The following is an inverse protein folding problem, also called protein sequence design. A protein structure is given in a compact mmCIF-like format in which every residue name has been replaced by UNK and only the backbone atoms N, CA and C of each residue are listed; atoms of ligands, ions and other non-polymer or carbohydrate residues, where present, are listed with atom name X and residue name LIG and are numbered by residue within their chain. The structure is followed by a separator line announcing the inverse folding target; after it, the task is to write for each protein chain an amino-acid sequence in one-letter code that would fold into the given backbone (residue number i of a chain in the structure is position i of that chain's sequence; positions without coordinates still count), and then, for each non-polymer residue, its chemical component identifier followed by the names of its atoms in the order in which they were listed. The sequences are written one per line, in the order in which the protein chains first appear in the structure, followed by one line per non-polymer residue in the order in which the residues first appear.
data_IF_926726794334
#
_entry.id   IF_926726794334
#
_cell.length_a   1.000
_cell.length_b   1.000
_cell.length_c   1.000
_cell.angle_alpha   90.00
_cell.angle_beta   90.00
_cell.angle_gamma   90.00
#
_symmetry.space_group_name_H-M   'P 1'
#
loop_
_entity.id
_entity.type
_entity.pdbx_description
1 polymer ?
#
# COMPACT_ATOMS: atom_id res chain seq x y z
N UNK A 1 -2.72 45.63 27.34
CA UNK A 1 -2.63 44.18 27.12
C UNK A 1 -3.91 43.58 26.18
N UNK A 2 -4.89 43.90 25.60
CA UNK A 2 -5.83 43.09 24.46
C UNK A 2 -5.31 43.23 23.38
N UNK A 3 -4.66 44.58 22.98
CA UNK A 3 -4.41 44.29 21.45
C UNK A 3 -3.05 43.51 20.76
N UNK A 4 -1.80 42.97 21.83
CA UNK A 4 -0.83 42.67 21.82
C UNK A 4 -0.93 40.61 21.78
N UNK A 5 -2.09 40.50 22.01
CA UNK A 5 -2.29 38.90 21.90
C UNK A 5 -3.21 39.31 20.79
N UNK A 6 -4.06 40.25 20.37
CA UNK A 6 -4.88 39.92 18.59
C UNK A 6 -3.34 39.80 17.56
N UNK A 7 -2.27 40.63 18.01
CA UNK A 7 -1.28 40.54 16.76
C UNK A 7 -0.81 39.18 16.82
N UNK A 8 -0.34 38.86 17.76
CA UNK A 8 0.37 37.46 17.93
C UNK A 8 -0.31 36.13 17.08
N UNK A 9 -1.90 36.65 17.14
CA UNK A 9 -2.96 35.31 16.66
C UNK A 9 -2.96 36.00 15.40
N UNK A 10 -2.72 36.98 14.66
CA UNK A 10 -2.77 37.12 12.98
C UNK A 10 -1.70 37.04 12.54
N UNK A 11 -0.44 37.13 13.05
CA UNK A 11 0.89 37.10 12.07
C UNK A 11 0.92 35.69 12.38
N UNK A 12 0.77 34.60 13.17
CA UNK A 12 0.92 33.29 13.09
C UNK A 12 0.12 32.61 12.17
N UNK A 13 -0.94 32.94 11.25
CA UNK A 13 -1.68 32.39 10.58
C UNK A 13 -1.09 33.12 9.40
N UNK A 14 -0.90 34.12 8.59
CA UNK A 14 0.07 34.38 7.53
C UNK A 14 1.11 33.37 7.48
N UNK A 15 2.09 33.63 8.80
CA UNK A 15 3.42 32.12 8.04
C UNK A 15 3.05 30.76 8.01
N UNK A 16 1.42 30.23 7.89
CA UNK A 16 1.63 29.30 7.72
C UNK A 16 0.97 28.98 6.12
N UNK A 17 0.29 29.81 5.50
CA UNK A 17 0.03 29.86 4.25
C UNK A 17 0.67 29.93 2.91
N UNK A 18 2.06 30.09 3.32
CA UNK A 18 3.26 29.88 2.46
C UNK A 18 3.89 28.44 2.77
N UNK A 19 3.16 27.76 3.68
CA UNK A 19 4.28 26.34 3.97
C UNK A 19 3.33 25.41 2.67
N UNK A 20 4.22 24.34 2.35
CA UNK A 20 3.96 23.53 2.08
C UNK A 20 2.64 22.45 2.58
N UNK A 21 2.28 21.42 2.03
CA UNK A 21 2.00 20.08 2.82
C UNK A 21 3.10 19.08 2.87
N UNK A 22 4.09 19.18 2.05
CA UNK A 22 5.51 18.25 2.71
C UNK A 22 5.80 19.37 4.05
N UNK A 23 6.03 20.38 3.88
CA UNK A 23 6.35 20.87 5.23
C UNK A 23 5.29 21.04 6.26
N UNK A 24 4.43 21.13 6.01
CA UNK A 24 3.18 20.26 7.22
C UNK A 24 3.40 19.38 7.74
N UNK A 25 3.82 18.16 6.92
CA UNK A 25 3.77 17.08 7.15
C UNK A 25 5.44 16.69 7.84
N UNK A 26 6.26 17.43 7.77
CA UNK A 26 7.96 17.41 8.27
C UNK A 26 7.32 17.68 9.23
N UNK A 27 6.69 19.20 10.32
CA UNK A 27 6.62 19.65 10.91
C UNK A 27 5.89 18.43 11.88
N UNK A 28 4.67 18.03 11.58
CA UNK A 28 3.73 17.05 12.09
C UNK A 28 4.82 15.52 12.75
N UNK A 29 5.86 15.72 12.14
CA UNK A 29 6.63 14.31 12.33
C UNK A 29 7.84 14.42 12.99
N UNK A 30 8.30 16.07 13.68
CA UNK A 30 8.96 16.28 14.38
C UNK A 30 8.44 16.14 15.85
N UNK A 31 6.67 16.22 15.89
CA UNK A 31 5.85 16.37 17.20
C UNK A 31 5.80 15.08 17.58
N UNK A 32 5.53 13.91 16.46
CA UNK A 32 5.27 12.46 16.39
C UNK A 32 6.40 11.69 17.05
N UNK A 33 7.34 12.26 16.18
CA UNK A 33 8.99 11.25 16.66
C UNK A 33 9.50 11.47 18.05
N UNK A 34 8.82 11.82 18.79
CA UNK A 34 9.06 11.88 19.89
C UNK A 34 8.19 11.03 21.41
N UNK A 35 7.02 10.28 20.49
CA UNK A 35 6.31 9.30 20.94
C UNK A 35 6.76 8.15 20.44
N UNK A 36 6.92 7.28 21.64
CA UNK A 36 6.98 6.28 21.79
C UNK A 36 6.17 5.05 22.43
N UNK A 37 5.06 4.87 21.61
CA UNK A 37 3.77 4.02 21.82
C UNK A 37 4.47 2.24 22.47
N UNK A 38 5.60 2.08 22.63
CA UNK A 38 5.88 0.27 22.56
C UNK A 38 5.41 -0.11 24.04
N UNK A 39 4.88 0.46 24.87
CA UNK A 39 4.13 -0.18 26.00
C UNK A 39 3.32 0.80 26.30
N UNK A 40 2.94 2.16 26.13
CA UNK A 40 1.89 3.16 26.58
C UNK A 40 0.42 2.78 26.78
N UNK A 41 0.01 2.96 28.18
CA UNK A 41 -0.97 2.54 28.46
C UNK A 41 -1.82 4.06 28.30
N UNK A 42 -3.35 3.79 28.08
CA UNK A 42 -4.03 5.35 27.65
C UNK A 42 -3.69 6.17 28.58
N UNK A 43 -3.45 6.41 29.51
CA UNK A 43 -3.11 7.89 30.52
C UNK A 43 -1.98 7.77 29.82
N UNK A 44 -0.82 7.24 29.65
CA UNK A 44 0.92 7.55 29.06
C UNK A 44 0.10 8.36 27.61
N UNK A 45 -0.62 7.96 26.75
CA UNK A 45 -0.96 7.97 25.60
C UNK A 45 -1.60 9.47 25.72
N UNK A 46 -2.77 9.37 26.39
CA UNK A 46 -3.24 11.26 27.04
C UNK A 46 -2.29 12.41 27.62
N UNK A 47 -1.39 11.79 28.29
CA UNK A 47 0.01 13.14 28.60
C UNK A 47 0.46 13.20 27.69
N UNK A 48 0.73 12.51 26.95
CA UNK A 48 2.08 12.64 25.54
C UNK A 48 1.04 13.66 24.84
N UNK A 49 0.03 13.06 24.09
CA UNK A 49 -0.27 14.07 23.18
C UNK A 49 -1.45 15.34 24.01
N UNK A 50 -1.24 15.24 25.40
CA UNK A 50 -1.76 16.87 25.66
C UNK A 50 -0.47 17.63 25.77
N UNK A 51 0.90 16.99 25.80
CA UNK A 51 2.25 18.17 25.60
C UNK A 51 2.61 18.54 24.39
N UNK A 52 1.74 17.93 22.88
CA UNK A 52 1.51 18.32 21.98
C UNK A 52 0.71 19.54 21.85
N UNK A 53 -0.29 19.67 22.60
CA UNK A 53 -1.69 20.25 22.88
C UNK A 53 -2.78 19.57 22.35
N UNK A 54 -2.89 18.34 21.90
CA UNK A 54 -3.51 17.63 21.49
C UNK A 54 -4.81 17.22 22.27
N UNK A 55 -6.09 16.59 21.87
CA UNK A 55 -7.52 16.71 23.47
C UNK A 55 -8.02 15.16 22.51
N UNK A 56 -7.84 14.33 23.84
CA UNK A 56 -8.92 13.40 23.63
C UNK A 56 -10.44 14.08 23.47
N UNK A 57 -11.18 13.72 22.83
CA UNK A 57 -12.40 14.08 22.61
C UNK A 57 -13.66 13.20 23.63
N UNK A 58 -14.50 13.91 24.34
CA UNK A 58 -15.48 12.63 25.10
C UNK A 58 -16.03 11.98 23.81
N UNK A 59 -15.92 10.30 24.13
CA UNK A 59 -16.72 9.46 22.92
C UNK A 59 -17.69 8.80 24.13
N UNK A 60 -19.31 9.33 23.55
CA UNK A 60 -20.01 8.73 23.90
C UNK A 60 -19.51 7.00 23.26
N UNK A 61 -19.45 5.97 24.62
CA UNK A 61 -19.19 4.39 24.31
C UNK A 61 -21.12 4.08 23.53
N UNK A 62 -20.39 3.31 22.91
CA UNK A 62 -21.47 3.18 21.40
C UNK A 62 -22.51 2.22 22.10
N UNK A 63 -23.95 2.38 21.71
CA UNK A 63 -24.77 1.92 22.59
C UNK A 63 -24.97 0.48 22.25
N UNK A 64 -24.42 0.01 21.20
CA UNK A 64 -24.11 -1.48 21.25
C UNK A 64 -22.68 -1.65 21.21
N UNK A 65 -22.90 -2.23 22.53
CA UNK A 65 -21.42 -3.23 22.79
C UNK A 65 -21.39 -4.34 21.77
N UNK A 66 -20.74 -4.43 20.67
CA UNK A 66 -20.47 -5.19 19.31
C UNK A 66 -19.19 -5.92 20.27
N UNK A 67 -19.05 -6.76 20.98
CA UNK A 67 -17.42 -7.51 21.02
C UNK A 67 -15.93 -7.99 20.00
N UNK A 68 -16.65 -7.49 18.42
CA UNK A 68 -15.71 -7.54 17.11
C UNK A 68 -15.51 -5.62 17.31
N UNK A 69 -16.19 -4.90 17.59
CA UNK A 69 -16.03 -3.47 17.39
C UNK A 69 -14.97 -2.73 18.76
N UNK A 70 -13.75 -2.43 18.04
CA UNK A 70 -12.77 -1.76 19.17
C UNK A 70 -13.16 -0.56 19.42
N UNK A 71 -12.67 -0.67 20.73
CA UNK A 71 -12.57 0.52 21.56
C UNK A 71 -11.86 1.78 20.92
N UNK A 72 -12.04 2.76 20.20
CA UNK A 72 -11.41 4.02 19.43
C UNK A 72 -11.79 4.84 20.78
N UNK A 73 -10.89 5.99 20.88
CA UNK A 73 -10.94 7.19 21.22
C UNK A 73 -10.73 7.73 20.05
N UNK A 74 -11.32 9.07 20.01
CA UNK A 74 -11.13 10.37 19.20
C UNK A 74 -10.31 11.46 19.75
N UNK A 75 -9.23 11.49 19.09
CA UNK A 75 -8.60 12.88 19.43
C UNK A 75 -8.36 14.03 17.79
N UNK A 76 -9.32 15.11 18.69
CA UNK A 76 -8.78 16.23 17.99
C UNK A 76 -7.49 16.45 18.15
N UNK A 77 -6.65 17.21 17.16
CA UNK A 77 -5.19 17.63 17.10
C UNK A 77 -5.29 18.84 16.23
N UNK A 78 -4.47 19.58 16.77
CA UNK A 78 -3.93 20.88 15.85
C UNK A 78 -2.81 20.98 15.97
N UNK A 79 -2.40 21.23 14.26
CA UNK A 79 -0.69 21.56 14.10
C UNK A 79 -0.70 23.36 14.06
N UNK A 80 0.33 23.64 15.28
CA UNK A 80 1.15 24.33 16.02
C UNK A 80 2.36 24.75 15.38
N UNK A 81 2.78 26.11 14.90
CA UNK A 81 1.16 27.25 14.35
C UNK A 81 0.86 26.66 12.84
N UNK A 82 -0.57 27.31 12.98
CA UNK A 82 -1.01 26.61 12.42
C UNK A 82 -2.83 27.10 12.34
N UNK A 83 -3.92 27.02 11.73
CA UNK A 83 -5.24 27.43 11.36
C UNK A 83 -6.01 26.09 11.29
N UNK A 84 -5.45 25.29 10.70
CA UNK A 84 -6.32 23.38 10.96
C UNK A 84 -6.34 22.48 12.03
N UNK A 85 -7.25 22.04 12.42
CA UNK A 85 -7.40 21.22 13.24
C UNK A 85 -7.85 20.11 12.34
N UNK A 86 -7.03 18.42 12.66
CA UNK A 86 -7.40 17.40 12.42
C UNK A 86 -8.19 16.18 13.55
N UNK A 87 -8.46 15.06 12.99
CA UNK A 87 -8.92 14.09 13.56
C UNK A 87 -7.49 13.20 13.87
N UNK A 88 -7.41 12.01 14.72
CA UNK A 88 -6.80 11.05 15.11
C UNK A 88 -7.55 10.09 16.24
N UNK A 89 -7.30 9.15 15.63
CA UNK A 89 -7.86 7.80 16.87
C UNK A 89 -6.64 7.35 17.75
N UNK A 90 -7.28 6.78 18.69
CA UNK A 90 -5.94 5.59 19.57
C UNK A 90 -7.31 4.76 19.95
N UNK A 91 -6.40 3.65 19.64
CA UNK A 91 -7.09 1.94 18.98
C UNK A 91 -6.58 1.26 20.55
N UNK A 92 -7.17 1.25 20.98
CA UNK A 92 -7.41 0.40 22.77
C UNK A 92 -7.52 -1.18 22.98
N UNK A 93 -6.52 -1.79 23.25
CA UNK A 93 -6.69 -3.59 23.19
C UNK A 93 -8.22 -4.22 23.49
N UNK A 94 -7.96 -5.42 22.76
CA UNK A 94 -9.46 -5.81 23.52
C UNK A 94 -8.84 -6.74 24.61
N UNK A 95 -7.95 -6.96 24.63
CA UNK A 95 -7.44 -7.58 25.87
C UNK A 95 -7.00 -6.94 27.37
N UNK A 96 -6.51 -5.65 26.94
CA UNK A 96 -6.36 -4.83 28.14
C UNK A 96 -6.75 -4.07 27.68
N UNK A 97 -8.18 -3.21 28.12
CA UNK A 97 -8.79 -2.05 28.00
C UNK A 97 -8.00 -0.55 28.52
N UNK A 98 -6.29 -0.84 29.40
CA UNK A 98 -5.48 0.31 29.60
C UNK A 98 -4.66 0.43 28.57
N UNK A 99 -4.47 -0.89 27.82
CA UNK A 99 -3.28 -0.76 26.74
C UNK A 99 -3.64 0.42 25.79
N UNK A 100 -2.74 1.08 25.08
CA UNK A 100 -3.07 1.30 23.75
C UNK A 100 -1.99 0.49 22.94
N UNK A 101 -3.04 0.41 20.95
CA UNK A 101 -2.17 -0.30 20.58
C UNK A 101 -1.97 0.26 19.00
N UNK A 102 -2.25 1.39 18.99
CA UNK A 102 -2.05 2.17 17.74
C UNK A 102 -2.88 4.00 17.75
N UNK A 103 -1.90 4.52 17.15
CA UNK A 103 -2.65 5.83 17.07
C UNK A 103 -3.13 6.03 15.35
N UNK A 104 -3.83 6.37 15.23
CA UNK A 104 -4.01 6.08 13.57
C UNK A 104 -4.52 8.14 13.32
N UNK A 105 -3.45 9.03 12.54
CA UNK A 105 -3.55 10.18 12.66
C UNK A 105 -4.15 10.52 10.88
N UNK A 106 -5.43 11.14 10.60
CA UNK A 106 -6.05 11.50 9.68
C UNK A 106 -5.24 12.40 8.47
N UNK A 107 -4.62 12.27 8.31
CA UNK A 107 -3.23 13.44 7.41
C UNK A 107 -4.33 14.45 6.47
N UNK A 108 -5.34 13.99 5.38
CA UNK A 108 -6.37 14.31 4.96
C UNK A 108 -7.23 15.65 5.63
N UNK A 109 -7.64 15.20 6.61
CA UNK A 109 -8.30 16.31 7.26
C UNK A 109 -7.35 17.18 8.23
N UNK A 110 -6.05 17.31 8.45
CA UNK A 110 -5.25 18.06 9.18
C UNK A 110 -4.18 18.90 8.19
N UNK A 111 -3.81 18.25 7.32
CA UNK A 111 -2.73 19.13 6.00
C UNK A 111 -3.56 20.04 5.25
N UNK A 112 -3.12 20.50 4.28
CA UNK A 112 -3.70 20.77 3.32
C UNK A 112 -2.35 20.38 1.90
N UNK A 113 -3.29 20.04 1.24
CA UNK A 113 -2.40 19.74 -0.14
C UNK A 113 -1.94 20.91 -1.37
N UNK A 114 -1.49 20.83 -1.48
CA UNK A 114 -0.56 22.27 -2.39
C UNK A 114 -1.05 21.80 -3.76
N UNK A 115 -2.31 20.97 -3.83
CA UNK A 115 -2.42 20.53 -5.63
C UNK A 115 -3.85 21.30 -5.41
N UNK A 116 -4.14 21.39 -6.75
CA UNK A 116 -5.62 21.78 -7.13
C UNK A 116 -6.70 20.42 -7.30
N UNK A 117 -7.30 20.60 -6.78
CA UNK A 117 -8.55 19.44 -6.28
C UNK A 117 -10.11 19.30 -7.97
N UNK A 118 -9.35 20.19 -9.03
CA UNK A 118 -9.95 20.23 -10.64
C UNK A 118 -9.22 18.70 -11.00
N UNK A 119 -7.94 18.41 -10.52
CA UNK A 119 -8.07 16.92 -11.24
C UNK A 119 -8.06 15.48 -10.19
N UNK A 120 -9.33 16.38 -9.54
CA UNK A 120 -10.50 15.23 -8.45
C UNK A 120 -9.45 14.96 -7.58
N UNK A 121 -10.04 14.50 -6.63
CA UNK A 121 -9.99 14.53 -5.12
C UNK A 121 -8.58 13.59 -5.01
N UNK A 122 -8.64 12.11 -5.35
CA UNK A 122 -7.85 11.02 -5.09
C UNK A 122 -6.81 11.28 -5.96
N UNK A 123 -6.54 12.64 -6.82
CA UNK A 123 -5.09 12.83 -6.86
C UNK A 123 -4.58 13.87 -6.17
N UNK A 124 -5.03 14.65 -4.98
CA UNK A 124 -4.35 14.85 -4.56
C UNK A 124 -3.81 14.72 -2.93
N UNK A 125 -4.60 13.58 -2.59
CA UNK A 125 -3.97 12.33 -1.80
C UNK A 125 -2.96 11.29 -2.20
N UNK A 126 -3.10 10.75 -3.59
CA UNK A 126 -2.28 10.13 -4.26
C UNK A 126 -0.70 11.00 -4.71
N UNK A 127 -0.89 12.19 -4.86
CA UNK A 127 -0.23 13.26 -4.75
C UNK A 127 1.16 13.18 -3.14
N UNK A 128 0.07 13.67 -2.86
CA UNK A 128 0.49 13.96 -1.30
C UNK A 128 1.13 12.37 -0.68
N UNK A 129 0.89 11.36 -0.67
CA UNK A 129 1.08 9.97 -0.19
C UNK A 129 2.66 9.87 -0.54
N UNK A 130 2.78 9.86 -1.90
CA UNK A 130 4.02 9.58 -3.00
C UNK A 130 4.87 10.27 -2.23
N UNK A 131 4.89 11.74 -1.80
CA UNK A 131 5.86 12.71 -1.03
C UNK A 131 6.03 12.56 0.36
N UNK A 132 5.46 12.18 1.19
CA UNK A 132 5.04 11.48 2.68
C UNK A 132 5.82 10.42 2.64
N UNK A 133 5.64 9.39 1.63
CA UNK A 133 6.71 8.95 1.64
C UNK A 133 8.15 8.77 1.97
N UNK A 134 8.61 9.81 0.42
CA UNK A 134 10.25 10.12 1.05
C UNK A 134 10.21 11.17 2.15
N UNK A 135 9.42 11.37 2.35
CA UNK A 135 9.60 12.83 3.82
C UNK A 135 9.82 11.50 5.19
N UNK A 136 9.85 10.43 5.14
CA UNK A 136 9.38 9.56 5.96
C UNK A 136 10.91 8.53 5.89
N UNK A 137 11.23 8.06 4.71
CA UNK A 137 12.11 7.61 4.56
C UNK A 137 13.60 8.18 5.10
N UNK A 138 13.48 9.79 4.72
CA UNK A 138 14.35 10.57 4.60
C UNK A 138 14.72 10.51 6.43
N UNK A 139 13.30 10.47 7.34
CA UNK A 139 13.45 10.78 8.88
C UNK A 139 13.36 9.78 9.64
N UNK A 140 12.96 8.82 8.97
CA UNK A 140 13.16 7.17 9.67
C UNK A 140 14.39 6.85 9.53
N UNK A 141 15.25 6.55 8.10
CA UNK A 141 15.92 5.95 7.75
C UNK A 141 15.55 4.47 7.56
N UNK A 142 16.63 3.34 6.70
CA UNK A 142 16.68 2.56 5.52
C UNK A 142 14.94 2.86 5.21
N UNK A 143 14.79 1.45 4.05
CA UNK A 143 13.30 1.31 3.62
C UNK A 143 12.32 1.07 4.51
N UNK A 144 10.98 1.38 3.89
CA UNK A 144 9.83 0.33 4.46
C UNK A 144 10.14 -0.91 4.47
N UNK A 145 10.39 -1.77 5.59
CA UNK A 145 10.68 -3.45 5.23
C UNK A 145 9.35 -4.07 4.52
N UNK A 146 8.23 -3.39 4.52
CA UNK A 146 7.01 -3.80 3.93
C UNK A 146 6.27 -3.11 3.44
N UNK A 147 5.78 -3.49 2.25
CA UNK A 147 4.93 -2.35 1.17
C UNK A 147 3.47 -3.63 1.43
N UNK A 148 2.44 -3.16 0.98
CA UNK A 148 1.50 -4.23 1.41
C UNK A 148 0.37 -3.45 0.31
N UNK A 149 -1.05 -4.21 0.00
CA UNK A 149 -2.33 -3.40 -0.37
C UNK A 149 -3.46 -4.55 -0.64
N UNK A 150 -4.50 -4.07 -0.60
CA UNK A 150 -5.86 -4.92 -0.02
C UNK A 150 -6.41 -5.77 -1.20
N UNK A 151 -7.62 -6.80 -0.55
CA UNK A 151 -7.87 -7.25 -1.53
C UNK A 151 -9.10 -7.15 -2.44
N UNK A 152 -9.23 -7.48 -3.57
CA UNK A 152 -9.88 -7.27 -4.72
C UNK A 152 -10.96 -7.00 -4.20
N UNK A 153 -11.83 -5.78 -3.80
CA UNK A 153 -13.42 -5.65 -4.03
C UNK A 153 -13.14 -3.81 -4.19
N UNK A 154 -13.46 -3.20 -5.69
CA UNK A 154 -13.79 -2.34 -5.92
C UNK A 154 -14.94 -1.78 -5.81
N UNK A 155 -15.80 -1.53 -4.64
CA UNK A 155 -17.45 -1.60 -4.47
C UNK A 155 -17.42 -0.74 -3.35
N UNK A 156 -16.57 -0.67 -1.84
CA UNK A 156 -17.26 0.19 -0.50
C UNK A 156 -15.97 1.43 -0.24
N UNK A 157 -16.42 2.17 0.23
CA UNK A 157 -15.50 3.37 0.52
C UNK A 157 -15.21 3.13 1.90
N UNK A 158 -14.78 2.18 2.44
CA UNK A 158 -14.99 1.95 3.87
C UNK A 158 -13.51 0.92 3.41
N UNK A 159 -12.64 0.48 3.12
CA UNK A 159 -11.71 -0.07 3.36
C UNK A 159 -9.87 0.16 3.35
N UNK A 160 -8.76 -0.11 3.95
CA UNK A 160 -7.76 0.17 3.79
C UNK A 160 -7.04 0.08 2.22
N UNK A 161 -6.47 1.27 1.80
CA UNK A 161 -6.03 0.79 0.41
C UNK A 161 -4.32 0.12 0.89
N UNK A 162 -3.64 0.96 0.01
CA UNK A 162 -2.00 1.00 -0.03
C UNK A 162 -1.69 1.09 1.59
N UNK A 163 -0.49 0.50 1.89
CA UNK A 163 -0.09 0.78 3.37
C UNK A 163 1.61 0.62 2.93
N UNK A 164 2.56 1.39 3.76
CA UNK A 164 3.82 0.77 4.07
C UNK A 164 4.32 0.83 5.61
N UNK A 165 5.35 -0.21 5.96
CA UNK A 165 5.44 -0.25 7.31
C UNK A 165 6.97 -0.28 7.99
N UNK A 166 7.00 1.05 8.29
CA UNK A 166 8.78 0.83 9.09
C UNK A 166 8.84 0.24 10.34
N UNK A 167 9.40 -1.13 10.42
CA UNK A 167 9.35 -1.58 11.91
C UNK A 167 10.36 -1.11 12.33
N UNK A 168 10.15 -0.36 13.74
CA UNK A 168 11.15 -0.06 14.84
C UNK A 168 11.37 -0.75 15.96
N UNK A 169 12.15 -0.67 17.08
CA UNK A 169 12.26 -1.16 18.64
C UNK A 169 10.97 -0.15 19.05
N UNK A 170 10.44 -0.26 19.74
CA UNK A 170 9.69 0.66 20.59
C UNK A 170 7.95 0.39 19.56
N UNK A 171 8.11 1.44 18.57
CA UNK A 171 7.27 1.89 17.76
C UNK A 171 7.44 2.11 16.23
N UNK A 172 6.47 0.98 15.64
CA UNK A 172 6.75 0.71 14.64
C UNK A 172 5.19 1.75 13.67
N UNK A 173 6.48 2.55 12.55
CA UNK A 173 5.58 3.43 12.02
C UNK A 173 4.82 2.57 10.59
N UNK A 174 3.17 3.23 10.29
CA UNK A 174 3.16 3.17 9.04
C UNK A 174 2.20 4.45 8.20
N UNK A 175 2.39 4.25 6.67
CA UNK A 175 1.96 5.14 5.86
C UNK A 175 0.89 4.65 4.94
N UNK A 176 -0.50 5.45 5.04
CA UNK A 176 -1.07 4.21 4.22
C UNK A 176 -2.52 5.11 3.29
N UNK A 177 -3.32 4.83 2.23
CA UNK A 177 -4.69 5.66 2.10
C UNK A 177 -5.46 4.33 3.13
N UNK A 178 -6.76 5.26 3.72
CA UNK A 178 -7.39 4.56 4.19
C UNK A 178 -8.74 5.20 3.85
N UNK A 179 -10.07 4.55 3.05
CA UNK A 179 -11.19 4.81 2.98
C UNK A 179 -10.73 6.38 1.61
N UNK A 180 -10.06 6.63 0.94
CA UNK A 180 -9.34 8.02 0.29
C UNK A 180 -8.82 8.68 0.45
N UNK A 181 -8.52 8.32 1.77
CA UNK A 181 -8.03 9.65 2.92
C UNK A 181 -6.45 9.16 3.22
N UNK A 182 -5.45 9.66 3.15
CA UNK A 182 -4.20 9.88 3.43
C UNK A 182 -3.90 8.88 5.88
N UNK A 183 -3.71 8.63 6.01
CA UNK A 183 -3.23 8.19 6.92
C UNK A 183 -2.04 7.99 7.81
N UNK A 184 -1.27 8.32 8.66
CA UNK A 184 -0.05 8.39 9.45
C UNK A 184 -0.24 6.93 10.67
N UNK A 185 -0.01 6.18 10.60
CA UNK A 185 -0.33 5.25 11.88
C UNK A 185 1.04 4.70 12.57
N UNK A 186 0.93 5.48 14.09
CA UNK A 186 1.96 4.76 15.06
C UNK A 186 1.28 3.38 15.64
N UNK A 187 2.11 2.45 15.52
CA UNK A 187 2.03 1.47 16.23
C UNK A 187 2.86 0.38 17.01
N UNK A 188 2.60 -0.06 18.34
CA UNK A 188 2.90 -0.30 19.32
C UNK A 188 3.80 -1.35 18.86
N UNK A 189 5.15 -2.25 18.56
CA UNK A 189 6.16 -3.00 18.25
C UNK A 189 5.54 -4.27 18.84
N UNK A 190 5.40 -4.27 19.77
CA UNK A 190 4.76 -4.99 20.90
C UNK A 190 3.58 -6.53 20.86
N UNK A 191 2.71 -5.33 19.87
CA UNK A 191 1.38 -6.02 19.56
C UNK A 191 2.11 -6.84 18.29
N UNK A 192 1.63 -7.98 18.04
CA UNK A 192 1.47 -8.28 16.50
C UNK A 192 0.23 -9.07 16.15
N UNK A 193 -0.02 -9.54 14.59
CA UNK A 193 -1.33 -10.28 14.13
C UNK A 193 -2.06 -9.84 14.38
N UNK A 194 -3.77 -10.54 14.98
CA UNK A 194 -5.00 -10.21 15.32
C UNK A 194 -4.92 -9.35 16.36
N UNK A 195 -4.02 -8.63 16.90
CA UNK A 195 -3.79 -7.48 18.14
C UNK A 195 -3.77 -6.04 17.16
N UNK A 196 -3.24 -5.84 15.82
CA UNK A 196 -3.06 -5.04 15.29
C UNK A 196 -4.63 -4.61 14.33
N UNK A 197 -4.97 -5.45 14.21
CA UNK A 197 -6.52 -5.46 13.46
C UNK A 197 -5.86 -5.08 11.90
N UNK A 198 -5.05 -5.32 11.34
CA UNK A 198 -4.97 -5.45 10.01
C UNK A 198 -5.67 -6.13 9.22
N UNK A 199 -5.99 -6.15 8.10
CA UNK A 199 -6.79 -7.16 7.39
C UNK A 199 -5.37 -7.91 6.40
N UNK A 200 -5.27 -9.26 6.82
CA UNK A 200 -4.54 -9.87 5.25
C UNK A 200 -4.55 -9.08 3.81
N UNK A 201 -3.33 -8.55 3.89
CA UNK A 201 -2.76 -7.92 2.35
C UNK A 201 -2.94 -9.14 1.38
N UNK A 202 -2.82 -8.90 -0.05
CA UNK A 202 -3.25 -10.09 -0.91
C UNK A 202 -2.21 -9.81 -1.60
N UNK A 203 -0.96 -8.36 -1.52
CA UNK A 203 0.09 -8.58 -2.03
C UNK A 203 1.00 -8.05 -0.62
N UNK A 204 2.03 -8.27 -0.86
CA UNK A 204 3.20 -7.20 -0.02
C UNK A 204 4.36 -7.36 -1.07
N UNK A 205 5.21 -6.21 -0.67
CA UNK A 205 6.74 -6.26 -1.10
C UNK A 205 7.63 -5.62 -0.33
N UNK A 206 8.67 -6.21 -0.13
CA UNK A 206 9.77 -6.50 0.68
C UNK A 206 11.49 -5.86 0.53
N UNK A 207 12.23 -5.53 1.21
CA UNK A 207 13.52 -5.75 0.92
C UNK A 207 14.11 -6.93 0.60
N UNK A 208 14.71 -7.25 -0.05
CA UNK A 208 15.25 -8.80 -0.11
C UNK A 208 15.99 -9.08 0.48
N UNK A 209 15.36 -9.90 1.61
CA UNK A 209 16.13 -11.07 2.59
C UNK A 209 16.63 -11.82 1.68
N UNK A 210 17.57 -12.21 1.51
CA UNK A 210 18.51 -13.03 1.18
C UNK A 210 18.31 -15.12 0.31
N UNK A 211 17.24 -14.93 0.16
CA UNK A 211 16.70 -15.97 -0.80
C UNK A 211 15.33 -15.88 -1.55
N UNK A 212 15.16 -15.97 -2.53
CA UNK A 212 13.73 -15.93 -3.63
C UNK A 212 13.07 -17.00 -2.84
N UNK A 213 11.77 -16.48 -2.51
CA UNK A 213 10.68 -17.43 -2.13
C UNK A 213 10.44 -17.57 -3.41
N UNK A 214 10.60 -19.21 -4.12
CA UNK A 214 9.96 -19.98 -4.88
C UNK A 214 9.37 -20.86 -4.76
N UNK A 215 8.13 -20.17 -5.27
CA UNK A 215 6.52 -21.25 -5.24
C UNK A 215 7.04 -22.67 -5.51
N UNK A 216 6.73 -23.00 -4.64
CA UNK A 216 6.89 -24.85 -4.50
C UNK A 216 5.60 -25.47 -5.68
N UNK A 217 5.86 -26.07 -6.60
CA UNK A 217 5.56 -26.72 -7.78
C UNK A 217 4.17 -27.39 -7.08
N UNK A 218 2.64 -26.71 -7.99
CA UNK A 218 1.42 -27.26 -7.16
C UNK A 218 1.19 -28.37 -7.88
N UNK A 219 1.37 -29.64 -7.87
CA UNK A 219 0.74 -30.70 -8.16
C UNK A 219 -0.74 -30.84 -8.65
N UNK A 220 -0.79 -31.14 -10.37
CA UNK A 220 -2.13 -31.03 -10.45
C UNK A 220 -2.96 -29.61 -10.84
N UNK A 221 -2.21 -28.51 -10.71
CA UNK A 221 -2.63 -27.40 -11.34
C UNK A 221 -2.74 -27.18 -13.16
N UNK A 222 -4.33 -26.45 -13.04
CA UNK A 222 -4.29 -26.49 -14.58
C UNK A 222 -4.71 -25.08 -14.90
N UNK A 223 -4.50 -25.15 -16.31
CA UNK A 223 -4.35 -23.54 -16.70
C UNK A 223 -5.46 -22.24 -16.68
N UNK A 224 -7.25 -23.23 -16.37
CA UNK A 224 -8.11 -22.32 -15.73
C UNK A 224 -7.36 -21.93 -14.13
N UNK A 225 -6.97 -22.92 -13.53
CA UNK A 225 -6.39 -21.92 -11.97
C UNK A 225 -5.01 -21.04 -12.09
N UNK A 226 -4.32 -20.77 -13.18
CA UNK A 226 -3.39 -19.99 -13.65
C UNK A 226 -3.80 -18.63 -13.71
N UNK A 227 -4.68 -18.76 -14.68
CA UNK A 227 -5.72 -17.81 -15.05
C UNK A 227 -6.59 -17.37 -14.18
N UNK A 228 -7.16 -17.46 -13.46
CA UNK A 228 -7.98 -17.39 -12.53
C UNK A 228 -6.87 -16.51 -11.51
N UNK A 229 -6.25 -17.15 -10.86
CA UNK A 229 -4.59 -16.29 -9.66
C UNK A 229 -3.94 -15.20 -10.56
N UNK A 230 -3.71 -15.38 -11.56
CA UNK A 230 -3.05 -14.56 -12.61
C UNK A 230 -3.98 -12.69 -12.71
N UNK A 231 -5.83 -13.23 -13.20
CA UNK A 231 -6.76 -12.15 -13.39
C UNK A 231 -6.73 -11.41 -11.78
N UNK A 232 -6.71 -12.17 -10.81
CA UNK A 232 -6.61 -11.83 -9.23
C UNK A 232 -5.21 -11.00 -8.96
N UNK A 233 -4.45 -11.53 -9.57
CA UNK A 233 -3.05 -10.60 -9.34
C UNK A 233 -3.03 -9.60 -10.41
N UNK A 234 -2.89 -9.39 -10.91
CA UNK A 234 -2.98 -8.26 -11.41
C UNK A 234 -4.00 -7.41 -11.82
N UNK A 235 -5.56 -8.08 -11.31
CA UNK A 235 -6.43 -6.78 -10.98
C UNK A 235 -6.27 -6.37 -9.30
N UNK A 236 -5.70 -6.99 -8.46
CA UNK A 236 -4.98 -6.26 -7.50
C UNK A 236 -4.18 -5.18 -7.95
N UNK A 237 -3.10 -5.50 -8.32
CA UNK A 237 -1.30 -4.57 -9.06
C UNK A 237 -2.31 -3.77 -9.75
N UNK A 238 -3.06 -3.37 -10.96
CA UNK A 238 -3.52 -2.91 -12.02
C UNK A 238 -5.11 -1.62 -10.36
N UNK A 239 -4.78 -1.82 -9.85
CA UNK A 239 -5.81 -1.16 -8.77
C UNK A 239 -4.76 -0.33 -8.00
N UNK A 240 -3.84 -0.37 -7.46
CA UNK A 240 -2.56 -0.10 -7.05
C UNK A 240 -1.98 0.58 -7.69
N UNK A 241 -1.68 0.85 -8.76
CA UNK A 241 -0.54 1.38 -9.51
C UNK A 241 -0.53 2.88 -9.71
N UNK A 242 -1.52 3.77 -9.22
CA UNK A 242 -1.21 5.08 -8.68
C UNK A 242 -0.50 5.34 -7.55
N UNK A 243 -0.66 4.14 -6.35
CA UNK A 243 -0.04 4.65 -5.11
C UNK A 243 1.22 3.68 -5.21
N UNK A 244 1.57 3.09 -5.77
CA UNK A 244 2.47 2.36 -5.62
C UNK A 244 4.24 3.46 -5.93
N UNK A 245 4.86 2.51 -5.15
CA UNK A 245 6.54 3.27 -5.60
C UNK A 245 7.20 3.33 -6.41
N UNK A 246 6.67 2.71 -7.84
CA UNK A 246 7.16 2.94 -9.21
C UNK A 246 6.60 1.81 -9.76
N UNK A 247 7.62 0.71 -10.89
CA UNK A 247 7.35 0.15 -11.76
C UNK A 247 6.64 -1.59 -11.16
N UNK A 248 5.88 -2.30 -10.63
CA UNK A 248 5.77 -4.13 -10.74
C UNK A 248 6.58 -4.96 -11.81
N UNK A 249 6.84 -5.37 -11.52
CA UNK A 249 7.46 -6.63 -12.52
C UNK A 249 7.10 -8.40 -11.89
N UNK A 250 6.13 -8.78 -13.15
CA UNK A 250 5.63 -9.79 -12.61
C UNK A 250 6.31 -10.91 -13.45
N UNK A 251 6.57 -12.04 -13.03
CA UNK A 251 7.42 -13.23 -14.32
C UNK A 251 6.63 -14.45 -13.81
N UNK A 252 6.36 -14.93 -14.96
CA UNK A 252 5.84 -16.40 -15.11
C UNK A 252 6.68 -17.24 -15.79
N UNK A 253 7.10 -18.21 -15.26
CA UNK A 253 8.76 -18.82 -16.30
C UNK A 253 8.48 -20.51 -16.08
N UNK A 254 8.76 -21.54 -16.41
CA UNK A 254 9.30 -22.78 -16.08
C UNK A 254 10.23 -22.69 -15.60
N UNK A 255 9.95 -23.70 -14.11
CA UNK A 255 11.11 -24.18 -13.41
C UNK A 255 12.38 -25.25 -14.16
N UNK A 256 12.11 -25.83 -15.33
CA UNK A 256 12.87 -26.52 -15.87
C UNK A 256 13.77 -25.79 -17.09
N UNK A 257 12.94 -24.63 -17.37
CA UNK A 257 13.60 -23.71 -18.41
C UNK A 257 13.51 -22.43 -17.94
N UNK A 258 14.06 -21.77 -17.49
CA UNK A 258 14.08 -20.36 -17.01
C UNK A 258 13.52 -19.46 -18.33
N UNK A 259 14.36 -19.91 -19.46
CA UNK A 259 13.98 -18.90 -20.45
C UNK A 259 12.80 -19.30 -21.50
N UNK A 260 11.56 -19.71 -21.01
CA UNK A 260 10.44 -20.23 -21.60
C UNK A 260 9.49 -19.19 -20.24
N UNK A 261 9.72 -17.67 -20.08
CA UNK A 261 9.19 -17.12 -19.17
C UNK A 261 7.70 -15.72 -19.92
N UNK A 262 7.22 -15.86 -19.35
CA UNK A 262 5.85 -14.44 -19.79
C UNK A 262 5.63 -13.39 -18.41
N UNK A 263 6.32 -12.08 -18.83
CA UNK A 263 6.53 -11.20 -18.00
C UNK A 263 5.07 -10.05 -18.18
N UNK A 264 4.67 -9.28 -17.02
CA UNK A 264 3.98 -8.46 -17.10
C UNK A 264 4.25 -7.10 -16.13
N UNK A 265 4.16 -5.95 -16.82
CA UNK A 265 4.58 -4.61 -15.74
C UNK A 265 3.43 -3.76 -16.19
N UNK A 266 3.36 -2.31 -15.15
CA UNK A 266 2.60 -1.36 -15.17
C UNK A 266 3.68 0.12 -16.21
N UNK A 267 3.18 0.47 -17.12
CA UNK A 267 4.10 1.05 -17.74
C UNK A 267 3.29 2.50 -17.92
N UNK A 268 3.49 3.34 -17.45
CA UNK A 268 2.73 4.57 -17.14
C UNK A 268 1.13 4.10 -17.15
N UNK A 269 -0.07 4.52 -17.75
CA UNK A 269 -1.23 3.86 -17.63
C UNK A 269 -1.70 2.63 -18.10
N UNK A 270 -0.74 1.80 -18.72
CA UNK A 270 -0.56 0.37 -19.27
C UNK A 270 -0.72 -0.70 -18.73
N UNK A 271 -1.25 -1.98 -18.52
CA UNK A 271 -0.39 -2.98 -18.07
C UNK A 271 0.21 -3.35 -19.74
N UNK A 272 1.81 -3.52 -19.68
CA UNK A 272 2.24 -4.11 -20.63
C UNK A 272 2.65 -5.65 -20.01
N UNK A 273 2.50 -6.46 -20.56
CA UNK A 273 3.15 -8.26 -20.74
C UNK A 273 3.97 -8.28 -22.33
N UNK A 274 4.64 -8.82 -21.84
CA UNK A 274 6.00 -9.33 -23.24
C UNK A 274 6.14 -11.17 -22.42
N UNK A 275 6.46 -11.44 -24.15
CA UNK A 275 6.76 -12.94 -24.05
C UNK A 275 8.37 -12.98 -24.72
N UNK A 276 9.04 -13.74 -24.93
CA UNK A 276 10.41 -14.09 -25.57
C UNK A 276 10.06 -14.25 -27.33
N UNK A 277 11.04 -14.10 -28.18
CA UNK A 277 10.81 -14.38 -29.80
C UNK A 277 10.78 -15.88 -29.72
N UNK A 278 11.19 -16.84 -29.03
CA UNK A 278 11.33 -18.09 -28.81
C UNK A 278 9.84 -18.97 -28.65
N UNK A 279 8.70 -18.59 -29.10
CA UNK A 279 7.37 -18.69 -28.82
C UNK A 279 7.09 -19.18 -30.10
N UNK A 280 7.41 -20.28 -30.30
CA UNK A 280 7.93 -21.18 -31.80
C UNK A 280 7.03 -22.11 -32.67
N UNK A 281 6.30 -22.69 -31.62
CA UNK A 281 4.80 -23.56 -31.51
C UNK A 281 4.22 -22.94 -32.93
N UNK A 282 4.32 -21.84 -32.93
CA UNK A 282 2.89 -20.76 -33.62
C UNK A 282 3.59 -19.82 -34.57
N UNK A 283 3.07 -19.77 -35.78
CA UNK A 283 3.31 -18.71 -37.28
C UNK A 283 2.86 -17.19 -36.38
N UNK A 284 4.04 -17.01 -36.46
CA UNK A 284 4.06 -14.86 -36.13
C UNK A 284 2.89 -14.50 -36.63
N UNK A 285 1.82 -14.45 -37.24
CA UNK A 285 0.52 -14.28 -38.19
C UNK A 285 -0.44 -14.37 -36.79
N UNK A 286 -0.17 -15.22 -36.29
CA UNK A 286 -1.23 -15.64 -34.72
C UNK A 286 -0.81 -14.91 -34.37
N UNK A 287 0.07 -14.37 -33.34
CA UNK A 287 0.49 -13.34 -32.88
C UNK A 287 0.18 -12.02 -33.00
N UNK A 288 0.42 -11.38 -33.55
CA UNK A 288 0.00 -9.99 -35.02
C UNK A 288 -1.46 -10.01 -35.24
N UNK A 289 -2.11 -11.60 -35.52
CA UNK A 289 -3.78 -11.27 -35.53
C UNK A 289 -4.22 -10.99 -34.23
N UNK A 290 -3.94 -11.91 -32.66
CA UNK A 290 -4.10 -11.22 -31.61
C UNK A 290 -3.85 -10.38 -31.01
N UNK A 291 -3.55 -9.02 -31.65
CA UNK A 291 -2.65 -7.84 -31.41
C UNK A 291 -1.20 -8.07 -30.59
N UNK A 292 -0.04 -8.72 -30.72
CA UNK A 292 1.05 -8.59 -30.15
C UNK A 292 2.17 -8.38 -31.50
N UNK A 293 2.51 -7.72 -30.75
CA UNK A 293 3.93 -6.62 -31.59
C UNK A 293 5.48 -7.40 -31.47
N UNK A 294 6.18 -7.46 -32.53
CA UNK A 294 7.15 -8.10 -31.97
C UNK A 294 8.38 -6.81 -32.03
N UNK A 295 9.39 -6.78 -31.23
CA UNK A 295 10.20 -5.86 -30.91
C UNK A 295 11.91 -6.51 -31.09
N UNK A 296 12.96 -6.52 -31.40
CA UNK A 296 13.88 -7.50 -30.71
C UNK A 296 13.59 -8.97 -31.26
N UNK A 297 14.04 -9.40 -29.72
CA UNK A 297 14.11 -10.69 -29.43
C UNK A 297 12.79 -10.83 -28.41
N UNK A 298 11.59 -10.33 -28.34
CA UNK A 298 10.56 -10.26 -27.45
C UNK A 298 9.35 -9.30 -28.21
N UNK A 299 8.01 -10.87 -27.65
CA UNK A 299 6.60 -9.67 -28.53
C UNK A 299 6.49 -9.21 -26.97
N UNK A 300 5.60 -8.06 -27.34
CA UNK A 300 4.96 -7.19 -26.34
C UNK A 300 3.27 -6.88 -27.01
N UNK A 301 2.80 -5.95 -25.92
CA UNK A 301 1.40 -6.21 -26.00
C UNK A 301 0.73 -5.48 -24.63
N UNK A 302 -0.18 -4.63 -25.06
CA UNK A 302 -0.50 -3.00 -23.88
C UNK A 302 -1.78 -3.18 -24.02
N UNK A 303 -2.43 -3.06 -22.27
CA UNK A 303 -4.12 -2.71 -22.41
C UNK A 303 -3.68 -1.87 -21.27
N UNK A 304 -4.18 -0.36 -22.11
CA UNK A 304 -4.05 0.97 -21.58
C UNK A 304 -5.46 1.24 -20.51
N UNK A 305 -6.23 0.39 -20.32
CA UNK A 305 -7.59 0.96 -19.60
C UNK A 305 -7.42 -0.80 -18.13
N UNK A 306 -6.35 -1.75 -18.25
CA UNK A 306 -6.20 -2.58 -16.90
C UNK A 306 -6.68 -1.58 -15.68
N UNK A 307 -6.64 -0.79 -15.45
CA UNK A 307 -6.85 -0.17 -14.11
C UNK A 307 -8.00 0.26 -13.58
N UNK A 308 -8.96 0.17 -14.72
CA UNK A 308 -10.26 0.46 -14.77
C UNK A 308 -11.01 -0.37 -14.90
N UNK A 309 -10.74 -1.25 -15.11
CA UNK A 309 -11.51 -2.65 -16.26
C UNK A 309 -11.40 -3.90 -16.42
N UNK A 310 -11.51 -4.99 -14.96
CA UNK A 310 -11.48 -5.62 -14.90
C UNK A 310 -11.20 -6.68 -16.06
N UNK A 311 -11.97 -6.72 -17.05
CA UNK A 311 -12.24 -7.08 -18.75
C UNK A 311 -10.68 -7.39 -19.36
N UNK A 312 -9.97 -6.17 -19.28
CA UNK A 312 -8.82 -6.01 -19.94
C UNK A 312 -7.48 -6.41 -19.00
N UNK A 313 -7.60 -6.67 -17.77
CA UNK A 313 -7.21 -7.34 -17.03
C UNK A 313 -6.82 -9.08 -17.27
N UNK A 314 -8.03 -9.58 -17.04
CA UNK A 314 -8.64 -10.68 -17.93
C UNK A 314 -8.33 -11.33 -18.96
N UNK A 315 -7.93 -10.53 -19.96
CA UNK A 315 -7.60 -10.63 -21.45
C UNK A 315 -6.07 -10.47 -21.48
N UNK A 316 -5.63 -9.72 -20.67
CA UNK A 316 -4.16 -9.73 -20.70
C UNK A 316 -3.86 -11.32 -19.69
N UNK A 317 -4.32 -11.42 -18.56
CA UNK A 317 -3.52 -12.89 -18.14
C UNK A 317 -4.18 -14.11 -18.67
N UNK A 318 -5.56 -14.11 -19.78
CA UNK A 318 -5.66 -14.96 -20.84
C UNK A 318 -4.59 -15.26 -22.02
N UNK A 319 -4.03 -14.16 -21.89
CA UNK A 319 -2.86 -13.98 -23.03
C UNK A 319 -1.58 -14.24 -22.85
N UNK A 320 -1.05 -13.79 -21.36
CA UNK A 320 -0.12 -14.48 -20.91
C UNK A 320 -0.40 -15.89 -20.68
N UNK A 321 -1.82 -16.80 -20.37
CA UNK A 321 -1.89 -18.04 -20.22
C UNK A 321 -1.30 -18.64 -21.81
N UNK A 322 -1.74 -18.16 -23.07
CA UNK A 322 -1.71 -18.35 -24.32
C UNK A 322 -0.41 -18.62 -24.61
N UNK A 323 0.42 -17.58 -24.30
CA UNK A 323 1.92 -17.25 -24.55
C UNK A 323 2.85 -18.37 -23.69
N UNK A 324 2.39 -18.34 -22.52
CA UNK A 324 3.01 -19.65 -21.85
C UNK A 324 2.71 -21.27 -21.98
N UNK A 325 1.54 -21.28 -22.77
CA UNK A 325 0.94 -22.64 -23.28
C UNK A 325 2.06 -22.51 -24.85
N UNK A 326 2.12 -21.46 -25.76
CA UNK A 326 2.60 -21.77 -26.95
C UNK A 326 4.24 -21.58 -26.85
N UNK A 327 4.97 -21.85 -25.46
CA UNK A 327 6.17 -21.95 -25.02
C UNK A 327 6.28 -23.55 -24.26
N UNK A 328 5.77 -24.13 -24.36
CA UNK A 328 5.13 -25.45 -24.08
C UNK A 328 5.38 -25.60 -22.20
N UNK A 329 5.14 -24.98 -21.71
CA UNK A 329 5.02 -24.59 -20.43
C UNK A 329 4.00 -25.39 -19.46
N UNK A 330 4.33 -26.22 -19.27
CA UNK A 330 3.83 -27.02 -18.28
C UNK A 330 3.37 -26.66 -16.75
N UNK A 331 1.65 -26.08 -16.32
CA UNK A 331 1.27 -25.37 -15.68
C UNK A 331 1.95 -25.78 -13.66
N UNK A 332 2.11 -26.56 -14.40
CA UNK A 332 2.95 -27.75 -12.80
C UNK A 332 4.23 -27.45 -12.63
N UNK A 333 4.77 -26.99 -13.34
CA UNK A 333 6.16 -26.67 -13.41
C UNK A 333 6.56 -25.05 -13.43
N UNK A 334 5.20 -23.83 -13.18
CA UNK A 334 5.13 -22.48 -13.05
C UNK A 334 6.19 -21.90 -12.11
N UNK A 335 6.95 -21.49 -11.86
CA UNK A 335 7.87 -20.63 -11.44
C UNK A 335 7.31 -18.74 -11.68
N UNK A 336 6.78 -18.58 -9.97
CA UNK A 336 6.54 -16.93 -9.76
C UNK A 336 7.74 -16.20 -9.53
N UNK A 337 7.94 -15.11 -9.88
CA UNK A 337 9.20 -14.37 -9.51
C UNK A 337 8.13 -12.60 -9.58
N UNK A 338 8.27 -12.00 -8.08
CA UNK A 338 7.75 -10.66 -8.49
C UNK A 338 8.48 -10.08 -8.15
N UNK A 339 9.09 -8.54 -8.62
CA UNK A 339 9.62 -7.47 -7.57
C UNK A 339 9.03 -6.33 -8.29
N UNK A 340 8.97 -4.70 -7.33
CA UNK A 340 8.56 -3.64 -7.53
C UNK A 340 10.22 -2.89 -8.04
N UNK A 341 10.36 -1.94 -8.76
CA UNK A 341 11.91 -0.77 -8.68
C UNK A 341 10.93 0.27 -8.09
N UNK A 342 11.40 0.61 -6.98
CA UNK A 342 10.88 1.68 -6.12
C UNK A 342 12.24 2.74 -6.01
N UNK A 343 12.21 3.65 -7.38
CA UNK A 343 13.70 4.42 -7.54
C UNK A 343 14.93 3.89 -7.54
N UNK A 344 15.15 2.94 -7.96
CA UNK A 344 16.61 2.40 -7.98
C UNK A 344 16.44 0.93 -6.61
N UNK A 345 15.47 0.80 -6.15
CA UNK A 345 15.28 -0.11 -5.17
C UNK A 345 14.40 -1.35 -5.78
N UNK A 346 15.10 -2.29 -5.80
CA UNK A 346 14.54 -3.35 -5.83
C UNK A 346 13.67 -4.12 -5.19
N UNK A 347 12.57 -4.35 -4.61
CA UNK A 347 12.01 -4.54 -3.69
C UNK A 347 11.44 -6.35 -4.45
N UNK A 348 12.20 -7.55 -3.22
CA UNK A 348 10.59 -8.32 -3.72
C UNK A 348 9.14 -8.40 -3.70
N UNK A 349 8.68 -8.64 -4.59
CA UNK A 349 6.90 -8.57 -4.69
C UNK A 349 6.68 -10.50 -4.60
N UNK A 350 5.91 -10.45 -2.96
CA UNK A 350 5.21 -11.54 -2.70
C UNK A 350 4.04 -11.21 -2.88
N UNK A 351 3.23 -12.32 -3.66
CA UNK A 351 1.45 -12.08 -3.76
C UNK A 351 0.87 -13.48 -3.86
N UNK A 352 0.14 -13.54 -2.27
CA UNK A 352 -0.16 -15.00 -1.53
C UNK A 352 -1.44 -15.28 -2.89
N UNK A 353 -1.62 -15.05 -3.44
CA UNK A 353 -2.23 -15.67 -4.67
C UNK A 353 -1.77 -16.66 -4.95
N UNK A 354 0.07 -16.62 -4.96
CA UNK A 354 0.16 -17.84 -5.90
C UNK A 354 1.25 -18.47 -4.45
N UNK A 355 1.41 -17.96 -3.70
CA UNK A 355 2.00 -18.53 -2.60
C UNK A 355 1.22 -20.12 -2.15
N UNK A 356 1.84 -20.92 -1.84
CA UNK A 356 0.86 -22.37 -1.10
C UNK A 356 0.59 -22.13 -0.06
N UNK A 357 0.95 -21.10 0.80
CA UNK A 357 0.67 -21.17 2.45
C UNK A 357 -0.51 -20.28 2.89
N UNK A 358 -1.68 -20.94 2.16
CA UNK A 358 -3.11 -21.19 3.23
C UNK A 358 -2.39 -22.06 4.66
N UNK A 359 -1.55 -21.24 5.57
CA UNK A 359 -1.38 -22.18 6.60
C UNK A 359 -3.11 -22.32 7.52
N UNK A 360 -3.45 -23.62 7.32
CA UNK A 360 -4.70 -24.59 7.55
C UNK A 360 -4.66 -24.53 9.08
N UNK A 361 -4.44 -23.45 9.99
CA UNK A 361 -3.69 -23.84 10.95
C UNK A 361 -4.62 -22.52 12.36
N UNK A 362 -5.74 -23.07 12.86
CA UNK A 362 -6.63 -22.11 14.01
C UNK A 362 -6.91 -20.74 14.09
#
# INVERSE_FOLDING_TARGET
MSEVLSTLSVVQRDEYRYWSSDKRFEHLLDQLMSLDLGAWSVGEVQDALSTLGWKLLPVDPPQAVDRALWRKQIVGWELRPGPRAGFATVMVSNRDPAQAVKLTVNLSSGIDFDMDYNDGPDYAEVAFIQSAWWILLARLGGGPPVWSGPSVRPAVRNWPGLRMVWERPGTSWALGLDSDQVVLELICSATTGSARQEPSPVWHATEPAGSSTLVRRIPGTRWADVHARLTTALCTLCTDIPTLPGQFELRLRSAADPAREVGARNQGNALGIDAPATISSTPADHWITHGWTQQSDKWFQFFYHARFRAAEVAAAAEQMVNALSALEVEPSELEYHGCIDARNRLLRLDLPVFSTDHDSDL
#
